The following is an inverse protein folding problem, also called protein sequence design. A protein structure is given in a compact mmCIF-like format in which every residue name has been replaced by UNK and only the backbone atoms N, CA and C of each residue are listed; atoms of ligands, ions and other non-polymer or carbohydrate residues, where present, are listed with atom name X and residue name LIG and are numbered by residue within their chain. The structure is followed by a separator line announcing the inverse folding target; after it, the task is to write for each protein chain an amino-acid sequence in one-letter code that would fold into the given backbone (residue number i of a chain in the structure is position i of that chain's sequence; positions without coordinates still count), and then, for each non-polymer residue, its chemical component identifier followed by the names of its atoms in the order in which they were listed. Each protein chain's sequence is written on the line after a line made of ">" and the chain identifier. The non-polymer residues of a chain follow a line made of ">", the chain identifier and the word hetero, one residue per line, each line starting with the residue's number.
data_IF_699887179489
#
_entry.id   IF_699887179489
#
_cell.length_a   1.000
_cell.length_b   1.000
_cell.length_c   1.000
_cell.angle_alpha   90.00
_cell.angle_beta   90.00
_cell.angle_gamma   90.00
#
_symmetry.space_group_name_H-M   'P 1'
#
loop_
_entity.id
_entity.type
_entity.pdbx_description
1 polymer ?
#
# COMPACT_ATOMS: atom_id res chain seq x y z
N UNK A 1 -17.87 18.53 -1.14
CA UNK A 1 -16.82 18.38 -1.79
C UNK A 1 -16.19 16.87 -1.95
N UNK A 2 -16.38 16.34 -3.08
CA UNK A 2 -15.37 15.60 -4.08
C UNK A 2 -14.42 15.31 -4.85
N UNK A 3 -13.74 16.39 -4.74
CA UNK A 3 -12.81 17.12 -5.87
C UNK A 3 -11.57 16.36 -5.42
N UNK A 4 -11.09 16.27 -4.08
CA UNK A 4 -9.80 15.75 -3.40
C UNK A 4 -9.18 14.58 -3.80
N UNK A 5 -10.63 13.31 -3.25
CA UNK A 5 -9.92 11.60 -3.27
C UNK A 5 -9.50 11.11 -4.20
N UNK A 6 -9.91 11.11 -5.58
CA UNK A 6 -9.64 11.03 -6.57
C UNK A 6 -8.22 11.23 -7.43
N UNK A 7 -7.87 13.04 -6.87
CA UNK A 7 -6.58 13.49 -7.21
C UNK A 7 -5.53 12.73 -6.90
N UNK A 8 -5.26 13.18 -5.48
CA UNK A 8 -4.89 12.47 -4.41
C UNK A 8 -3.70 11.12 -5.08
N UNK A 9 -4.93 9.98 -4.91
CA UNK A 9 -4.49 8.21 -5.52
C UNK A 9 -4.15 8.20 -6.92
N UNK A 10 -4.49 8.71 -7.60
CA UNK A 10 -4.42 9.00 -8.97
C UNK A 10 -3.19 9.73 -8.99
N UNK A 11 -2.55 10.69 -8.55
CA UNK A 11 -1.20 11.51 -8.79
C UNK A 11 -0.27 10.76 -7.86
N UNK A 12 -0.36 9.46 -6.92
CA UNK A 12 0.61 9.23 -6.45
C UNK A 12 0.75 7.84 -7.28
N UNK A 13 -0.48 6.99 -7.88
CA UNK A 13 -0.25 6.27 -8.47
C UNK A 13 0.25 6.33 -9.78
N UNK A 14 0.31 7.51 -10.27
CA UNK A 14 0.90 7.63 -11.58
C UNK A 14 2.60 8.05 -11.38
N UNK A 15 3.09 8.04 -10.26
CA UNK A 15 4.49 8.19 -9.88
C UNK A 15 5.21 6.51 -10.14
N UNK A 16 6.54 6.37 -10.61
CA UNK A 16 7.04 5.64 -11.08
C UNK A 16 7.03 4.69 -9.44
N UNK A 17 7.56 3.47 -9.57
CA UNK A 17 8.07 2.66 -8.45
C UNK A 17 8.91 3.09 -7.61
N UNK A 18 10.41 3.50 -8.03
CA UNK A 18 11.04 4.32 -7.46
C UNK A 18 10.87 5.41 -6.47
N UNK A 19 10.13 6.20 -7.39
CA UNK A 19 9.64 7.61 -6.51
C UNK A 19 8.39 6.98 -5.36
N UNK A 20 7.89 6.33 -6.00
CA UNK A 20 6.64 6.02 -4.76
C UNK A 20 7.24 5.04 -3.70
N UNK A 21 8.61 4.39 -3.67
CA UNK A 21 9.35 3.95 -2.28
C UNK A 21 9.76 4.36 -1.92
N UNK A 22 10.45 5.68 -2.35
CA UNK A 22 11.24 6.62 -2.04
C UNK A 22 10.22 7.58 -1.12
N UNK A 23 9.04 8.34 -1.36
CA UNK A 23 7.74 8.64 -0.60
C UNK A 23 7.39 7.91 0.56
N UNK A 24 7.67 6.55 0.63
CA UNK A 24 7.05 5.89 1.50
C UNK A 24 8.05 6.16 2.33
N UNK A 25 9.11 5.38 2.23
CA UNK A 25 10.55 5.58 3.13
C UNK A 25 10.73 6.21 3.87
N UNK A 26 10.57 8.13 2.90
CA UNK A 26 11.15 9.28 3.80
C UNK A 26 9.73 9.86 4.81
N UNK A 27 8.47 9.47 4.29
CA UNK A 27 7.41 10.19 5.11
C UNK A 27 6.40 9.06 5.28
N UNK A 28 6.43 7.80 5.18
CA UNK A 28 5.16 6.94 5.58
C UNK A 28 5.97 6.32 6.87
N UNK A 29 4.58 6.14 7.60
CA UNK A 29 4.54 5.58 8.41
C UNK A 29 3.43 4.11 8.28
N UNK A 30 4.66 3.24 9.15
CA UNK A 30 4.14 2.08 8.88
C UNK A 30 2.94 1.41 9.69
N UNK A 31 1.97 1.28 9.21
CA UNK A 31 0.91 0.42 10.07
C UNK A 31 1.11 -1.09 10.51
N UNK A 32 1.01 -2.02 9.46
CA UNK A 32 1.21 -3.34 9.59
C UNK A 32 1.47 -4.08 8.19
N UNK A 33 1.91 -5.04 8.65
CA UNK A 33 2.38 -6.52 7.26
C UNK A 33 1.35 -7.27 7.74
N UNK A 34 1.53 -7.98 6.31
CA UNK A 34 0.56 -9.21 6.13
C UNK A 34 1.41 -9.79 5.46
N UNK A 35 1.36 -11.25 6.52
CA UNK A 35 1.64 -12.69 5.66
C UNK A 35 0.83 -13.52 4.55
N UNK A 36 0.32 -13.75 3.60
CA UNK A 36 -0.71 -14.22 2.73
C UNK A 36 -0.24 -15.80 2.60
N UNK A 37 -0.85 -16.47 3.51
CA UNK A 37 -0.25 -17.77 3.39
C UNK A 37 -0.67 -18.68 1.97
N UNK A 38 -1.28 -17.82 1.23
CA UNK A 38 -2.51 -18.37 0.22
C UNK A 38 -1.64 -18.04 -1.08
N UNK A 39 -0.53 -17.59 -0.74
CA UNK A 39 0.26 -16.82 -2.02
C UNK A 39 1.16 -16.48 -1.48
N UNK A 40 2.72 -16.31 -2.62
CA UNK A 40 3.59 -15.87 -2.54
C UNK A 40 4.05 -14.48 -2.34
N UNK A 41 2.91 -13.83 -1.90
CA UNK A 41 3.26 -12.08 -1.49
C UNK A 41 3.60 -12.05 0.10
N UNK A 42 3.73 -10.42 0.42
CA UNK A 42 3.59 -9.85 1.24
C UNK A 42 3.50 -8.84 1.49
N UNK A 43 1.95 -8.27 1.94
CA UNK A 43 1.54 -6.98 1.78
C UNK A 43 2.08 -5.82 2.98
N UNK A 44 2.52 -4.83 2.82
CA UNK A 44 2.73 -3.51 3.84
C UNK A 44 2.11 -2.34 4.10
N UNK A 45 1.26 -1.98 4.58
CA UNK A 45 0.44 -0.98 4.64
C UNK A 45 1.08 0.19 5.60
N UNK A 46 1.43 0.90 4.66
CA UNK A 46 1.64 2.73 5.22
C UNK A 46 0.75 3.55 5.72
N UNK A 47 0.72 4.71 6.10
CA UNK A 47 -0.33 5.74 5.73
C UNK A 47 1.17 7.10 5.79
N UNK A 48 0.90 8.06 4.18
CA UNK A 48 1.44 9.05 3.94
C UNK A 48 0.51 9.83 3.44
N UNK A 49 0.84 11.06 3.71
CA UNK A 49 0.10 12.42 2.84
C UNK A 49 -1.61 12.17 2.78
N UNK A 50 -2.32 11.59 4.12
CA UNK A 50 -3.69 11.10 3.86
C UNK A 50 -3.96 9.95 3.11
N UNK A 51 -3.19 9.32 2.56
CA UNK A 51 -3.02 8.08 1.58
C UNK A 51 -2.79 7.09 2.71
N UNK A 52 -3.38 6.22 2.45
CA UNK A 52 -2.75 4.28 2.79
C UNK A 52 -2.20 3.87 1.04
N UNK A 53 -0.78 3.59 1.66
CA UNK A 53 0.09 3.11 0.57
C UNK A 53 -0.07 1.72 0.82
N UNK A 54 0.12 0.63 -0.05
CA UNK A 54 0.17 -1.00 0.24
C UNK A 54 1.39 -0.85 -0.64
N UNK A 55 2.34 -1.80 0.06
CA UNK A 55 3.56 -2.21 -0.96
C UNK A 55 3.43 -3.63 -0.66
N UNK A 56 3.38 -4.68 -2.00
CA UNK A 56 3.28 -6.00 -2.57
C UNK A 56 4.85 -6.45 -2.85
N UNK A 57 5.08 -7.25 -2.00
CA UNK A 57 6.61 -8.00 -2.42
C UNK A 57 6.40 -9.77 -2.14
N UNK A 58 7.14 -10.29 -3.22
CA UNK A 58 7.52 -11.17 -4.03
C UNK A 58 8.59 -11.83 -2.33
N UNK A 59 7.80 -12.81 -2.05
CA UNK A 59 8.41 -13.77 -0.67
C UNK A 59 9.41 -14.86 -0.82
N UNK A 60 9.60 -14.67 -1.99
CA UNK A 60 10.63 -15.66 -2.19
C UNK A 60 12.28 -14.93 -2.86
N UNK A 61 12.00 -13.79 -3.13
CA UNK A 61 13.14 -12.91 -3.56
C UNK A 61 13.14 -12.07 -2.62
N UNK A 62 12.04 -11.39 -2.28
CA UNK A 62 11.67 -10.00 -1.69
C UNK A 62 11.84 -8.74 -2.21
N UNK A 63 11.48 -8.89 -4.02
CA UNK A 63 11.28 -8.09 -4.44
C UNK A 63 9.86 -7.09 -4.43
N UNK A 64 9.87 -6.05 -4.71
CA UNK A 64 9.16 -5.37 -4.80
C UNK A 64 8.14 -5.53 -6.19
N UNK A 65 6.85 -5.84 -6.20
CA UNK A 65 6.23 -5.94 -7.26
C UNK A 65 4.95 -5.19 -7.75
N UNK A 66 4.44 -4.22 -6.63
CA UNK A 66 4.01 -3.15 -7.17
C UNK A 66 3.39 -2.34 -5.89
N UNK A 67 3.22 -1.15 -5.95
CA UNK A 67 2.97 0.00 -4.74
C UNK A 67 2.16 0.42 -5.22
N UNK A 68 0.52 0.85 -4.68
CA UNK A 68 -0.22 1.27 -4.74
C UNK A 68 -1.34 2.12 -3.35
N UNK A 69 -1.93 3.13 -4.34
CA UNK A 69 -2.35 3.94 -2.57
C UNK A 69 -3.68 4.02 -3.03
N UNK A 70 -4.56 3.97 -1.85
CA UNK A 70 -5.49 4.17 -1.45
C UNK A 70 -6.24 4.62 -0.37
N UNK A 71 -7.31 5.79 -0.17
CA UNK A 71 -8.27 6.33 0.83
C UNK A 71 -9.42 5.16 1.78
N UNK A 72 -10.10 4.45 0.54
CA UNK A 72 -10.98 3.78 1.01
C UNK A 72 -10.42 2.79 2.22
N UNK A 73 -11.30 3.00 3.55
CA UNK A 73 -11.13 2.20 4.82
C UNK A 73 -11.60 1.04 4.96
N UNK A 74 -12.33 0.82 3.88
CA UNK A 74 -13.05 -0.51 3.70
C UNK A 74 -11.80 -1.46 3.25
N UNK A 75 -11.28 -1.20 2.12
CA UNK A 75 -10.41 -1.46 1.90
C UNK A 75 -9.24 -1.82 2.90
N UNK A 76 -9.14 -1.16 4.14
CA UNK A 76 -8.23 -1.00 5.20
C UNK A 76 -8.40 -2.18 6.12
N UNK A 77 -9.61 -2.48 6.43
CA UNK A 77 -10.55 -2.81 7.49
C UNK A 77 -10.56 -4.37 7.00
N UNK A 78 -10.56 -4.92 5.06
CA UNK A 78 -10.40 -5.60 5.18
C UNK A 78 -9.16 -6.41 5.21
N UNK A 79 -8.12 -5.86 5.12
CA UNK A 79 -6.31 -6.54 5.46
C UNK A 79 -6.61 -6.42 6.92
N UNK A 80 -7.32 -5.72 7.82
CA UNK A 80 -7.43 -6.03 9.19
C UNK A 80 -8.20 -7.25 9.72
N UNK A 81 -9.22 -7.25 8.85
CA UNK A 81 -10.43 -8.56 9.40
C UNK A 81 -10.00 -9.92 8.24
N UNK A 82 -9.81 -10.10 7.25
CA UNK A 82 -9.54 -10.94 6.79
C UNK A 82 -8.10 -12.22 7.07
N UNK A 83 -8.87 -13.30 7.73
CA UNK A 83 -7.67 -14.36 7.92
C UNK A 83 -6.92 -14.51 6.69
N UNK A 84 -5.27 -14.33 6.22
CA UNK A 84 -5.01 -14.70 5.16
C UNK A 84 -4.18 -15.96 5.49
N UNK A 85 -4.59 -17.28 6.20
CA UNK A 85 -4.35 -18.34 6.10
C UNK A 85 -4.54 -19.48 5.24
#
# INVERSE_FOLDING_TARGET
>A
MLMQKTTLEKRFNSQNLAEKYRNIWNKGIHLFSINDANRDFYYSIFYIDFLFAEIIYNKLNGEIIAIKSFTDKSKLMYYLREDFN
#
